data_IF_014703314089
#
_entry.id   IF_014703314089
#
_cell.length_a   1.000
_cell.length_b   1.000
_cell.length_c   1.000
_cell.angle_alpha   90.00
_cell.angle_beta   90.00
_cell.angle_gamma   90.00
#
_symmetry.space_group_name_H-M   'P 1'
#
loop_
_entity.id
_entity.type
_entity.pdbx_description
1 polymer ?
#
# COMPACT_ATOMS: atom_id res chain seq x y z
N UNK A 1 3.16 5.70 18.66
CA UNK A 1 2.96 4.61 17.73
C UNK A 1 1.45 4.56 16.95
N UNK A 2 1.59 4.33 15.91
CA UNK A 2 0.76 5.10 14.72
C UNK A 2 -0.60 4.02 14.68
N UNK A 3 -1.54 5.11 14.84
CA UNK A 3 -2.71 4.51 14.66
C UNK A 3 -3.30 3.20 14.28
N UNK A 4 -2.99 3.17 12.93
CA UNK A 4 -2.61 1.80 12.52
C UNK A 4 -2.74 0.58 13.05
N UNK A 5 -1.31 0.51 13.61
CA UNK A 5 -0.65 -0.35 14.54
C UNK A 5 -1.61 -0.31 15.93
N UNK A 6 -2.27 0.34 16.42
CA UNK A 6 -2.93 0.50 17.43
C UNK A 6 -4.02 -0.65 17.44
N UNK A 7 -4.68 -0.10 16.19
CA UNK A 7 -5.81 -0.88 15.56
C UNK A 7 -6.03 -2.48 15.55
N UNK A 8 -4.45 -2.63 14.72
CA UNK A 8 -4.26 -3.97 14.79
C UNK A 8 -4.06 -4.60 16.13
N UNK A 9 -3.17 -4.30 16.85
CA UNK A 9 -3.40 -5.15 18.69
C UNK A 9 -4.81 -4.87 18.80
N UNK A 10 -5.40 -4.18 18.98
CA UNK A 10 -6.71 -4.44 19.38
C UNK A 10 -7.87 -5.14 18.79
N UNK A 11 -8.12 -5.26 17.63
CA UNK A 11 -8.99 -6.26 16.24
C UNK A 11 -8.59 -7.37 15.59
N UNK A 12 -7.00 -7.72 15.70
CA UNK A 12 -6.53 -8.73 14.65
C UNK A 12 -5.42 -9.20 15.58
N UNK A 13 -4.42 -8.98 16.04
CA UNK A 13 -3.69 -9.56 16.99
C UNK A 13 -4.30 -10.97 17.84
N UNK A 14 -3.83 -12.14 17.16
CA UNK A 14 -3.94 -13.11 17.93
C UNK A 14 -5.49 -14.11 17.44
N UNK A 15 -5.84 -13.35 16.52
CA UNK A 15 -7.55 -13.62 15.66
C UNK A 15 -6.70 -15.05 14.83
N UNK A 16 -7.80 -16.35 14.83
CA UNK A 16 -7.14 -17.37 13.63
C UNK A 16 -7.17 -16.70 12.20
N UNK A 17 -6.07 -17.97 11.66
CA UNK A 17 -6.00 -17.66 9.66
C UNK A 17 -7.48 -17.46 9.79
N UNK A 18 -8.02 -16.75 8.82
CA UNK A 18 -8.84 -16.44 8.18
C UNK A 18 -10.50 -16.03 8.66
N UNK A 19 -9.86 -15.65 9.96
CA UNK A 19 -11.26 -15.73 10.72
C UNK A 19 -11.93 -13.48 10.66
N UNK A 20 -13.14 -13.74 10.62
CA UNK A 20 -13.67 -12.13 10.21
C UNK A 20 -13.24 -11.83 11.50
N UNK A 21 -12.90 -10.30 11.02
CA UNK A 21 -12.88 -9.58 11.54
C UNK A 21 -13.28 -8.02 11.43
N UNK A 22 -13.42 -7.05 12.36
CA UNK A 22 -14.08 -5.77 12.53
C UNK A 22 -13.02 -4.81 10.97
N UNK A 23 -14.27 -4.37 10.40
CA UNK A 23 -13.54 -4.04 9.25
C UNK A 23 -13.54 -2.16 8.98
N UNK A 24 -11.78 -2.52 10.22
CA UNK A 24 -11.98 -0.40 10.19
C UNK A 24 -11.49 0.09 8.86
N UNK A 25 -11.68 1.43 9.04
CA UNK A 25 -10.83 1.92 7.81
C UNK A 25 -9.86 3.33 8.27
N UNK A 26 -8.38 3.11 8.13
CA UNK A 26 -7.20 4.06 8.61
C UNK A 26 -6.81 4.53 7.88
N UNK A 27 -6.86 6.10 8.20
CA UNK A 27 -6.10 6.73 7.03
C UNK A 27 -3.93 6.41 7.47
N UNK A 28 -3.73 6.21 6.36
CA UNK A 28 -2.46 6.09 6.48
C UNK A 28 -1.07 6.81 6.12
N UNK A 29 -1.41 7.79 5.18
CA UNK A 29 -0.85 8.91 4.31
C UNK A 29 -1.70 9.58 3.30
N UNK A 30 -0.73 10.86 3.06
CA UNK A 30 -1.08 11.45 2.01
C UNK A 30 -0.11 11.71 0.86
N UNK A 31 -0.48 11.31 -0.18
CA UNK A 31 0.32 10.89 -1.21
C UNK A 31 1.02 12.43 -1.64
N UNK A 32 2.23 12.63 -1.99
CA UNK A 32 3.07 13.89 -2.58
C UNK A 32 2.67 14.01 -3.74
N UNK A 33 2.41 15.63 -4.03
CA UNK A 33 1.88 16.13 -5.56
C UNK A 33 2.28 15.51 -6.88
N UNK A 34 3.66 14.92 -6.62
CA UNK A 34 3.89 14.15 -7.92
C UNK A 34 3.42 12.60 -7.53
N UNK A 35 3.61 12.10 -7.10
CA UNK A 35 2.83 10.43 -6.86
C UNK A 35 1.47 10.83 -7.38
N UNK A 36 1.26 11.63 -6.59
CA UNK A 36 -0.70 11.89 -7.05
C UNK A 36 -0.88 12.31 -8.34
N UNK A 37 0.38 12.87 -8.99
CA UNK A 37 -0.14 13.77 -10.37
C UNK A 37 0.30 12.38 -11.50
N UNK A 38 1.31 11.20 -10.87
CA UNK A 38 1.90 10.46 -11.80
C UNK A 38 0.85 9.02 -12.56
N UNK A 39 0.10 9.27 -11.24
CA UNK A 39 -0.64 7.59 -10.83
C UNK A 39 -2.31 8.68 -10.71
N UNK A 40 -2.07 9.64 -11.23
CA UNK A 40 -3.51 10.16 -11.75
C UNK A 40 -4.91 10.12 -10.37
N UNK A 41 -4.02 10.27 -9.25
CA UNK A 41 -4.84 10.50 -8.17
C UNK A 41 -5.63 11.30 -7.76
N UNK A 42 -7.12 11.15 -7.76
CA UNK A 42 -7.89 12.80 -7.90
C UNK A 42 -7.78 12.91 -6.23
N UNK A 43 -8.13 11.87 -5.44
CA UNK A 43 -7.68 12.14 -3.60
C UNK A 43 -5.98 11.95 -3.04
N UNK A 44 -5.85 12.49 -2.33
CA UNK A 44 -4.13 12.33 -2.21
C UNK A 44 -4.00 11.30 -0.95
N UNK A 45 -5.41 11.17 -0.01
CA UNK A 45 -5.31 10.05 1.17
C UNK A 45 -5.23 9.25 0.56
N UNK A 46 -4.45 7.97 1.29
CA UNK A 46 -4.16 6.57 1.11
C UNK A 46 -4.53 6.01 2.67
N UNK A 47 -5.59 4.76 2.61
CA UNK A 47 -6.10 4.20 3.54
C UNK A 47 -5.70 3.13 3.98
N UNK A 48 -6.24 2.61 4.79
CA UNK A 48 -5.79 0.97 4.71
C UNK A 48 -7.52 0.37 5.57
N UNK A 49 -8.09 -0.86 4.60
CA UNK A 49 -9.33 -1.58 5.44
C UNK A 49 -8.64 -2.45 6.41
N UNK A 50 -9.34 -2.53 7.87
CA UNK A 50 -9.01 -3.95 8.62
C UNK A 50 -9.15 -4.87 7.90
N UNK A 51 -9.81 -5.18 6.60
CA UNK A 51 -9.65 -6.46 6.17
C UNK A 51 -8.25 -6.60 5.04
N UNK A 52 -7.49 -5.69 5.22
CA UNK A 52 -6.29 -5.62 4.14
C UNK A 52 -5.33 -5.72 5.32
N UNK A 53 -5.12 -5.32 6.57
CA UNK A 53 -4.29 -5.40 7.29
C UNK A 53 -4.37 -7.16 7.67
N UNK A 54 -5.93 -7.96 7.81
CA UNK A 54 -5.98 -9.05 8.40
C UNK A 54 -5.15 -9.67 7.56
N UNK A 55 -5.37 -9.93 6.23
CA UNK A 55 -4.93 -10.29 4.98
C UNK A 55 -3.22 -10.58 5.03
N UNK A 56 -2.86 -9.01 5.32
CA UNK A 56 -1.11 -9.25 6.05
C UNK A 56 -0.85 -10.03 6.63
N UNK A 57 -1.29 -10.30 7.83
CA UNK A 57 -1.54 -10.65 9.39
C UNK A 57 -0.98 -12.25 8.95
N UNK A 58 -2.31 -12.49 8.02
CA UNK A 58 -2.75 -14.23 7.73
C UNK A 58 -1.99 -14.92 6.82
N UNK A 59 -1.17 -13.60 5.92
CA UNK A 59 -0.12 -14.53 4.98
C UNK A 59 1.26 -14.03 4.73
N UNK A 60 2.12 -13.05 5.42
CA UNK A 60 3.16 -12.57 5.93
C UNK A 60 3.84 -13.29 6.82
N UNK A 61 5.34 -13.55 6.69
CA UNK A 61 5.75 -13.98 8.13
C UNK A 61 5.90 -12.79 8.75
N UNK A 62 5.95 -13.17 10.25
CA UNK A 62 5.72 -12.07 11.39
C UNK A 62 6.97 -10.85 11.35
N UNK A 63 8.30 -10.90 10.77
CA UNK A 63 8.74 -10.31 10.86
C UNK A 63 8.96 -9.57 9.88
N UNK A 64 8.36 -10.11 8.82
CA UNK A 64 7.78 -9.16 7.23
C UNK A 64 6.52 -8.51 7.76
N UNK A 65 5.38 -8.87 8.32
CA UNK A 65 4.51 -8.17 8.90
C UNK A 65 4.62 -7.17 9.66
N UNK A 66 5.47 -6.91 10.81
CA UNK A 66 6.15 -6.48 11.50
C UNK A 66 6.78 -5.04 10.87
N UNK A 67 7.42 -5.11 9.78
CA UNK A 67 8.56 -4.02 9.20
C UNK A 67 6.85 -3.58 8.49
N UNK A 68 6.28 -4.01 7.56
CA UNK A 68 5.86 -3.53 6.34
C UNK A 68 4.83 -2.59 7.67
N UNK A 69 4.02 -2.74 8.33
CA UNK A 69 3.51 -2.21 9.90
C UNK A 69 3.69 -0.77 9.66
N UNK A 70 5.22 -0.98 10.08
CA UNK A 70 6.05 0.23 10.35
C UNK A 70 6.31 1.29 9.33
N UNK A 71 6.68 0.67 8.35
CA UNK A 71 7.30 1.71 6.87
C UNK A 71 6.50 1.44 5.93
N UNK A 72 4.66 0.89 5.47
CA UNK A 72 3.85 1.35 5.03
C UNK A 72 3.82 2.07 4.56
N UNK A 73 4.04 3.61 5.52
CA UNK A 73 3.52 4.96 4.91
C UNK A 73 4.41 5.34 4.12
N UNK A 74 6.09 5.06 4.16
CA UNK A 74 6.90 5.77 3.19
C UNK A 74 7.37 4.84 1.99
N UNK A 75 6.59 3.71 2.07
CA UNK A 75 6.80 2.88 0.52
C UNK A 75 5.78 3.62 -0.36
N UNK A 76 4.19 3.82 0.00
CA UNK A 76 3.51 4.75 -0.70
C UNK A 76 3.81 5.93 -0.70
N UNK A 77 3.99 7.12 0.36
CA UNK A 77 4.09 7.92 0.20
C UNK A 77 5.15 9.22 -0.58
N UNK A 78 6.86 7.70 -0.21
CA UNK A 78 7.94 7.97 -1.06
C UNK A 78 8.21 6.62 -2.08
N UNK A 79 7.68 6.66 -2.75
CA UNK A 79 8.25 5.44 -3.12
C UNK A 79 9.11 5.50 -4.29
N UNK A 80 10.29 4.68 -4.53
CA UNK A 80 11.69 4.76 -5.82
C UNK A 80 10.86 4.46 -6.86
N UNK A 81 10.05 3.74 -7.24
CA UNK A 81 9.29 3.29 -8.18
C UNK A 81 7.76 3.42 -8.15
N UNK A 82 6.85 3.63 -9.29
CA UNK A 82 5.58 3.65 -9.70
C UNK A 82 5.28 2.61 -10.70
N UNK A 83 4.74 1.58 -10.85
CA UNK A 83 4.02 0.80 -11.65
C UNK A 83 2.42 0.55 -11.73
N UNK A 84 2.24 0.79 -13.14
CA UNK A 84 0.66 0.03 -13.55
C UNK A 84 0.73 -0.99 -12.99
N UNK A 85 -0.36 -1.73 -11.93
CA UNK A 85 -0.07 -3.17 -11.78
C UNK A 85 -1.34 -4.23 -12.89
N UNK A 86 -1.31 -5.34 -13.00
CA UNK A 86 -1.71 -6.14 -13.80
C UNK A 86 -2.74 -6.25 -13.80
N UNK A 87 -4.14 -6.14 -14.72
CA UNK A 87 -5.12 -6.60 -14.85
C UNK A 87 -5.34 -7.99 -13.95
N UNK A 88 -4.83 -9.26 -13.75
CA UNK A 88 -4.89 -9.61 -13.20
C UNK A 88 -4.28 -9.66 -11.38
N UNK A 89 -3.92 -8.57 -11.17
CA UNK A 89 -3.62 -9.02 -9.67
C UNK A 89 -4.46 -7.59 -9.26
N UNK A 90 -4.68 -7.45 -7.89
CA UNK A 90 -5.78 -6.79 -6.53
C UNK A 90 -4.76 -5.33 -6.42
N UNK A 91 -5.99 -4.16 -6.87
CA UNK A 91 -5.48 -2.79 -7.00
C UNK A 91 -4.79 -2.45 -8.32
N UNK A 92 -4.58 -0.87 -8.40
CA UNK A 92 -4.61 -0.49 -9.62
C UNK A 92 -2.95 -0.14 -9.84
N UNK A 93 -2.80 0.22 -9.14
CA UNK A 93 -0.75 0.56 -9.03
C UNK A 93 0.08 -0.22 -8.09
N UNK A 94 1.31 -0.62 -8.05
CA UNK A 94 2.01 -0.93 -7.19
C UNK A 94 3.09 0.01 -7.44
N UNK A 95 3.14 -0.08 -5.75
CA UNK A 95 4.72 1.12 -5.31
C UNK A 95 5.73 0.63 -5.09
N UNK A 96 7.09 0.77 -5.24
CA UNK A 96 7.77 -0.22 -5.07
C UNK A 96 9.14 1.20 -4.39
N UNK A 97 9.47 0.66 -3.57
CA UNK A 97 10.48 1.04 -2.50
C UNK A 97 11.41 0.10 -1.72
N UNK A 98 12.86 0.56 -2.12
CA UNK A 98 14.19 -0.19 -1.26
C UNK A 98 14.24 0.65 -0.18
N UNK A 99 14.40 -0.34 0.61
CA UNK A 99 14.55 0.10 2.19
C UNK A 99 15.50 -0.72 2.86
N UNK A 100 16.83 -0.06 3.16
CA UNK A 100 18.01 -1.12 3.49
C UNK A 100 18.40 -2.13 2.32
N UNK A 101 18.35 -2.96 2.86
CA UNK A 101 18.75 -4.36 1.82
C UNK A 101 17.10 -5.15 1.58
N UNK A 102 16.02 -4.59 1.51
CA UNK A 102 14.92 -4.93 1.15
C UNK A 102 14.34 -3.95 0.20
N UNK A 103 13.68 -4.45 -1.13
CA UNK A 103 12.73 -4.11 -1.72
C UNK A 103 11.36 -4.60 -1.34
N UNK A 104 10.50 -3.60 -0.90
CA UNK A 104 9.27 -3.56 -0.86
C UNK A 104 8.44 -3.11 -1.74
N UNK A 105 7.28 -3.67 -1.98
CA UNK A 105 5.97 -3.83 -3.24
C UNK A 105 4.81 -3.34 -1.84
N UNK A 106 4.10 -2.19 -2.62
CA UNK A 106 2.73 -2.26 -1.71
C UNK A 106 1.60 -1.96 -3.23
N UNK A 107 0.87 -2.63 -3.12
CA UNK A 107 -0.57 -2.42 -4.14
C UNK A 107 -1.33 -1.13 -3.53
N UNK A 108 -1.61 -0.44 -4.46
CA UNK A 108 -2.66 0.64 -3.94
C UNK A 108 -4.31 0.58 -5.13
N UNK A 109 -5.26 0.27 -4.42
CA UNK A 109 -6.52 0.47 -5.46
C UNK A 109 -7.25 1.59 -4.97
N UNK A 110 -7.53 2.39 -5.86
CA UNK A 110 -8.65 3.53 -6.30
C UNK A 110 -10.09 2.96 -6.17
N UNK A 111 -10.54 3.83 -5.82
CA UNK A 111 -12.30 2.82 -5.00
C UNK A 111 -12.80 3.83 -5.13
N UNK A 112 -14.15 3.73 -6.21
CA UNK A 112 -15.08 5.22 -5.80
C UNK A 112 -16.34 4.98 -4.90
N UNK A 113 -16.43 5.08 -3.86
CA UNK A 113 -17.18 5.17 -2.61
C UNK A 113 -18.26 6.00 -2.69
N UNK A 114 -19.65 5.27 -3.07
CA UNK A 114 -20.90 6.24 -2.91
C UNK A 114 -21.18 6.64 -1.54
N UNK A 115 -20.84 7.44 -1.00
CA UNK A 115 -21.93 7.93 0.23
C UNK A 115 -23.64 8.29 0.03
N UNK A 116 -24.13 7.87 0.94
CA UNK A 116 -25.84 8.56 0.27
C UNK A 116 -26.14 9.82 0.33
N UNK A 117 -25.31 10.58 1.44
CA UNK A 117 -25.20 12.13 1.81
C UNK A 117 -24.52 12.71 0.78
N UNK A 118 -23.27 12.25 0.93
CA UNK A 118 -22.05 13.25 0.00
C UNK A 118 -21.71 13.02 -1.26
N UNK A 119 -22.30 11.98 -1.88
CA UNK A 119 -22.24 11.36 -3.42
C UNK A 119 -20.97 10.69 -3.63
N UNK A 120 -20.42 10.64 -4.82
CA UNK A 120 -19.43 9.65 -5.02
C UNK A 120 -17.93 10.08 -4.42
N UNK A 121 -17.37 9.81 -4.08
CA UNK A 121 -16.13 9.85 -3.10
C UNK A 121 -15.26 9.11 -3.38
N UNK A 122 -13.88 9.22 -4.66
CA UNK A 122 -12.96 8.52 -4.96
C UNK A 122 -11.86 8.37 -3.37
N UNK A 123 -11.61 7.28 -3.23
CA UNK A 123 -10.71 6.83 -1.98
C UNK A 123 -10.04 5.83 -2.91
N UNK A 124 -8.42 5.97 -1.94
CA UNK A 124 -7.34 4.92 -2.32
C UNK A 124 -6.86 4.13 -1.02
N UNK A 125 -6.99 3.13 -1.49
CA UNK A 125 -6.92 1.98 -0.53
C UNK A 125 -5.41 1.08 -0.48
N UNK A 126 -4.90 0.88 0.23
CA UNK A 126 -4.05 -0.29 0.30
C UNK A 126 -4.47 -1.59 0.54
N UNK A 127 -4.15 -2.55 -0.21
CA UNK A 127 -4.70 -3.74 -0.56
C UNK A 127 -3.58 -4.63 -0.06
N UNK A 128 -2.52 -4.54 -0.30
CA UNK A 128 -1.24 -5.70 -0.20
C UNK A 128 -0.22 -4.58 -0.08
N UNK A 129 1.00 -5.05 0.62
CA UNK A 129 2.49 -4.67 0.86
C UNK A 129 3.21 -5.88 1.14
N UNK A 130 4.32 -5.77 0.81
CA UNK A 130 5.16 -7.30 0.61
C UNK A 130 6.58 -7.40 0.60
N UNK A 131 7.86 -8.11 1.03
CA UNK A 131 8.91 -7.74 0.47
C UNK A 131 9.06 -8.63 -0.83
N UNK A 132 9.92 -7.98 -1.87
CA UNK A 132 10.12 -8.82 -3.12
C UNK A 132 11.08 -9.93 -2.76
N UNK A 133 11.09 -10.78 -3.44
CA UNK A 133 11.78 -11.96 -3.36
C UNK A 133 12.83 -12.35 -4.78
N UNK A 134 12.02 -12.06 -5.92
CA UNK A 134 12.81 -11.92 -7.04
C UNK A 134 12.57 -10.41 -7.90
N UNK A 135 13.47 -10.17 -8.73
CA UNK A 135 13.39 -8.56 -9.32
C UNK A 135 12.37 -8.89 -10.76
N UNK A 136 12.63 -10.19 -11.04
CA UNK A 136 11.42 -11.23 -12.06
C UNK A 136 10.31 -11.07 -12.06
N UNK A 137 10.00 -10.50 -10.25
CA UNK A 137 8.57 -10.22 -10.12
C UNK A 137 7.93 -9.08 -11.41
N UNK A 138 8.57 -8.13 -11.52
CA UNK A 138 8.29 -7.10 -11.97
C UNK A 138 8.18 -6.73 -13.69
N UNK A 139 8.92 -7.77 -14.46
CA UNK A 139 9.08 -7.79 -15.58
C UNK A 139 7.57 -8.10 -16.75
N UNK A 140 6.50 -7.87 -16.24
CA UNK A 140 5.56 -7.52 -16.76
C UNK A 140 4.67 -6.56 -16.07
N UNK A 141 4.97 -5.85 -15.28
CA UNK A 141 4.45 -4.47 -15.18
C UNK A 141 5.18 -3.37 -15.64
N UNK A 142 4.06 -2.56 -16.16
CA UNK A 142 4.53 -1.20 -16.88
C UNK A 142 5.07 -0.09 -16.06
N UNK A 143 6.28 0.49 -15.93
CA UNK A 143 6.50 1.19 -15.33
C UNK A 143 6.05 2.75 -15.51
N UNK A 144 5.60 3.50 -14.19
CA UNK A 144 5.11 5.11 -15.22
C UNK A 144 6.01 6.00 -14.35
N UNK A 145 7.12 5.64 -13.51
CA UNK A 145 7.91 6.83 -12.85
C UNK A 145 8.88 5.95 -11.89
N UNK A 146 10.20 6.75 -12.31
CA UNK A 146 11.41 5.93 -11.81
C UNK A 146 12.17 7.52 -11.23
N UNK A 147 11.90 7.75 -9.46
CA UNK A 147 12.81 8.99 -8.73
C UNK A 147 14.26 8.77 -8.59
N UNK A 148 14.62 7.35 -9.16
CA UNK A 148 16.11 7.43 -8.42
C UNK A 148 17.30 7.86 -9.84
N UNK A 149 16.47 7.72 -10.75
CA UNK A 149 17.02 8.32 -12.31
C UNK A 149 17.32 9.45 -12.13
N UNK A 150 16.66 10.62 -10.75
CA UNK A 150 16.71 12.02 -11.58
C UNK A 150 17.97 12.56 -10.37
N UNK A 151 18.91 11.79 -10.11
CA UNK A 151 20.10 12.46 -9.58
C UNK A 151 20.94 12.30 -10.46
N UNK A 152 21.45 13.37 -11.26
CA UNK A 152 22.94 14.10 -11.97
C UNK A 152 24.46 13.45 -11.15
N UNK A 153 24.54 12.58 -12.08
CA UNK A 153 26.19 12.49 -11.20
C UNK A 153 26.44 13.49 -11.45
N UNK A 154 26.58 13.51 -9.58
CA UNK A 154 27.59 14.98 -9.55
C UNK A 154 29.40 14.41 -9.79
#
# INVERSE_FOLDING_TARGET
MATLYKLYKKHIKGSPVKAIVFDFCVHVCSLTNDVAREGEFTGKKVHMKGRSVKHLYDKRPAEEFEFVMRHVEQVVKFPDRLYVNRGSKTGDFLFYKKIDEGVYLCSVEKTDETDPEDGVSRMNYIVTCFRMRKESYLNNYELLRDWKVDIPSS
#
